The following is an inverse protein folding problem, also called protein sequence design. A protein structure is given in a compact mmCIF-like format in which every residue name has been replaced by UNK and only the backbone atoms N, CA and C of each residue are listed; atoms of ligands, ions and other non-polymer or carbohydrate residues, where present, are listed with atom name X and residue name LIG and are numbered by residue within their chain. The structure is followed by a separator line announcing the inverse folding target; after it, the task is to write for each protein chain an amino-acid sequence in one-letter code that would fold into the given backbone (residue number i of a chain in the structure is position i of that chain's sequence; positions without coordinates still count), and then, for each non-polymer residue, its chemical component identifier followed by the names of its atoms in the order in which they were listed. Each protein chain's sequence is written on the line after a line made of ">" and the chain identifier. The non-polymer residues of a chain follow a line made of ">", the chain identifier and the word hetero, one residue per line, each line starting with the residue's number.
data_IF_083147418039
#
_entry.id   IF_083147418039
#
_cell.length_a   1.000
_cell.length_b   1.000
_cell.length_c   1.000
_cell.angle_alpha   90.00
_cell.angle_beta   90.00
_cell.angle_gamma   90.00
#
_symmetry.space_group_name_H-M   'P 1'
#
loop_
_entity.id
_entity.type
_entity.pdbx_description
1 polymer ?
#
# COMPACT_ATOMS: atom_id res chain seq x y z
N UNK A 1 -25.80 2.91 -6.48
CA UNK A 1 -24.90 1.53 -6.66
C UNK A 1 -24.19 0.56 -5.68
N UNK A 2 -24.52 0.20 -5.02
CA UNK A 2 -23.82 -1.39 -4.48
C UNK A 2 -22.22 -1.07 -5.05
N UNK A 3 -21.41 -0.47 -4.40
CA UNK A 3 -19.94 -1.13 -4.46
C UNK A 3 -19.41 -2.78 -4.61
N UNK A 4 -19.80 -3.54 -5.72
CA UNK A 4 -19.22 -4.68 -5.72
C UNK A 4 -17.48 -5.09 -5.92
N UNK A 5 -17.44 -6.28 -5.02
CA UNK A 5 -15.45 -6.35 -5.66
C UNK A 5 -15.84 -7.85 -5.78
N UNK A 6 -17.01 -8.18 -6.42
CA UNK A 6 -17.08 -9.40 -7.04
C UNK A 6 -16.46 -9.28 -8.64
N UNK A 7 -15.38 -9.99 -8.76
CA UNK A 7 -14.53 -9.86 -9.70
C UNK A 7 -15.32 -9.93 -11.25
N UNK A 8 -16.07 -10.89 -11.56
CA UNK A 8 -16.94 -10.67 -12.37
C UNK A 8 -17.98 -9.44 -13.40
N UNK A 9 -18.13 -8.49 -11.93
CA UNK A 9 -18.15 -6.91 -12.63
C UNK A 9 -17.12 -5.95 -12.82
N UNK A 10 -16.78 -5.74 -11.89
CA UNK A 10 -15.50 -4.68 -11.80
C UNK A 10 -14.16 -4.83 -10.92
N UNK A 11 -12.88 -4.82 -11.32
CA UNK A 11 -11.64 -5.08 -10.62
C UNK A 11 -11.45 -3.95 -9.85
N UNK A 12 -11.02 -4.12 -8.80
CA UNK A 12 -10.48 -3.00 -7.66
C UNK A 12 -9.27 -1.63 -8.22
N UNK A 13 -9.21 -2.11 -9.57
CA UNK A 13 -8.21 -1.03 -10.18
C UNK A 13 -9.40 -0.04 -10.45
N UNK A 14 -10.16 -0.82 -11.47
CA UNK A 14 -11.41 -0.21 -11.81
C UNK A 14 -12.05 0.85 -10.33
N UNK A 15 -12.25 0.18 -9.79
CA UNK A 15 -12.98 0.61 -8.59
C UNK A 15 -12.16 1.76 -8.11
N UNK A 16 -11.32 1.42 -7.72
CA UNK A 16 -10.11 3.13 -7.06
C UNK A 16 -9.94 4.05 -8.16
N UNK A 17 -10.36 3.90 -9.31
CA UNK A 17 -10.63 5.10 -10.13
C UNK A 17 -8.92 5.00 -11.08
N UNK A 18 -8.53 4.24 -11.50
CA UNK A 18 -7.50 3.35 -12.62
C UNK A 18 -5.82 3.81 -11.36
N UNK A 19 -5.36 4.39 -12.75
CA UNK A 19 -4.01 4.96 -12.55
C UNK A 19 -4.06 6.06 -11.64
N UNK A 20 -4.47 7.34 -12.08
CA UNK A 20 -4.65 8.26 -11.52
C UNK A 20 -5.28 8.08 -9.44
N UNK A 21 -6.51 7.28 -9.61
CA UNK A 21 -6.83 7.02 -8.34
C UNK A 21 -6.39 6.73 -7.34
N UNK A 22 -5.32 5.37 -8.07
CA UNK A 22 -4.36 4.73 -7.33
C UNK A 22 -2.91 5.51 -6.64
N UNK A 23 -2.98 6.52 -7.82
CA UNK A 23 -1.20 7.65 -7.38
C UNK A 23 -1.84 8.39 -6.55
N UNK A 24 -3.47 8.86 -6.50
CA UNK A 24 -3.35 9.87 -5.39
C UNK A 24 -3.23 8.76 -4.18
N UNK A 25 -4.16 7.71 -3.91
CA UNK A 25 -3.77 6.95 -2.68
C UNK A 25 -2.13 6.74 -2.43
N UNK A 26 -1.46 6.69 -2.98
CA UNK A 26 -0.08 6.60 -2.84
C UNK A 26 0.91 7.15 -2.80
N UNK A 27 0.40 8.85 -2.73
CA UNK A 27 1.15 10.04 -2.77
C UNK A 27 0.41 10.62 -1.41
N UNK A 28 -0.65 10.40 -1.07
CA UNK A 28 -1.73 10.53 0.34
C UNK A 28 -0.92 9.64 1.34
N UNK A 29 -0.54 8.31 1.28
CA UNK A 29 0.24 7.61 2.25
C UNK A 29 1.85 8.36 2.64
N UNK A 30 2.22 8.14 1.29
CA UNK A 30 3.69 8.86 1.63
C UNK A 30 3.82 9.77 1.87
N UNK A 31 2.97 11.47 2.06
CA UNK A 31 2.93 12.01 2.80
C UNK A 31 2.50 12.64 3.82
N UNK A 32 1.83 11.46 4.51
CA UNK A 32 1.24 11.39 5.89
C UNK A 32 2.52 10.52 6.73
N UNK A 33 3.22 9.39 5.67
CA UNK A 33 4.53 9.10 6.23
C UNK A 33 5.61 9.92 6.85
N UNK A 34 5.67 10.89 5.30
CA UNK A 34 7.02 12.03 5.90
C UNK A 34 6.37 12.94 6.72
N UNK A 35 5.34 13.34 6.91
CA UNK A 35 5.20 14.62 7.25
C UNK A 35 4.45 14.35 8.77
N UNK A 36 3.73 13.23 9.38
CA UNK A 36 3.35 12.82 10.79
C UNK A 36 4.63 12.28 11.77
N UNK A 37 5.02 12.65 12.86
CA UNK A 37 5.87 12.68 13.55
C UNK A 37 5.40 10.90 14.20
N UNK A 38 3.90 10.34 13.88
CA UNK A 38 4.01 8.94 14.50
C UNK A 38 4.35 7.99 13.59
N UNK A 39 4.94 8.71 12.48
CA UNK A 39 5.30 7.56 11.74
C UNK A 39 6.94 7.93 11.33
N UNK A 40 7.56 8.14 12.22
CA UNK A 40 8.68 8.55 12.23
C UNK A 40 9.72 6.96 11.80
N UNK A 41 9.08 6.28 12.76
CA UNK A 41 9.87 5.10 12.66
C UNK A 41 10.08 4.30 11.36
N UNK A 42 8.89 3.90 10.45
CA UNK A 42 8.53 3.58 9.41
C UNK A 42 9.21 4.13 8.67
N UNK A 43 9.50 5.81 8.90
CA UNK A 43 10.15 6.84 7.70
C UNK A 43 11.35 6.25 7.87
N UNK A 44 12.50 5.85 8.57
CA UNK A 44 13.31 5.71 8.77
C UNK A 44 13.75 4.21 8.04
N UNK A 45 12.79 3.70 7.77
CA UNK A 45 13.09 2.71 7.01
C UNK A 45 13.21 2.91 5.45
N UNK A 46 12.81 3.74 5.12
CA UNK A 46 13.01 4.66 3.92
C UNK A 46 14.09 5.15 3.29
N UNK A 47 13.87 5.33 1.71
CA UNK A 47 15.23 6.39 1.74
C UNK A 47 15.16 7.75 1.72
N UNK A 48 16.12 8.65 1.87
CA UNK A 48 15.66 10.00 2.40
C UNK A 48 14.44 10.69 1.20
N UNK A 49 14.75 10.43 -0.61
CA UNK A 49 13.61 10.77 -1.06
C UNK A 49 13.21 9.82 -1.28
N UNK A 50 12.03 9.94 -1.20
CA UNK A 50 10.19 8.81 -1.34
C UNK A 50 10.00 8.60 -2.88
N UNK A 51 10.47 9.30 -4.01
CA UNK A 51 10.22 9.28 -5.49
C UNK A 51 9.95 7.71 -5.69
N UNK A 52 11.10 6.83 -5.48
CA UNK A 52 11.70 5.69 -5.59
C UNK A 52 10.27 4.40 -5.20
N UNK A 53 10.37 4.97 -3.82
CA UNK A 53 9.09 4.10 -3.05
C UNK A 53 7.50 4.41 -3.52
N UNK A 54 7.30 5.72 -3.62
CA UNK A 54 6.31 5.95 -4.29
C UNK A 54 5.96 5.68 -5.62
N UNK A 55 6.75 5.35 -6.41
CA UNK A 55 6.46 4.86 -7.77
C UNK A 55 6.72 3.14 -7.90
N UNK A 56 6.88 2.61 -7.04
CA UNK A 56 7.35 0.99 -6.92
C UNK A 56 5.98 0.71 -6.38
N UNK A 57 5.15 1.56 -5.28
CA UNK A 57 4.34 0.81 -4.44
C UNK A 57 3.33 1.51 -5.45
N UNK A 58 2.83 2.73 -6.23
CA UNK A 58 2.33 2.83 -7.01
C UNK A 58 1.80 1.44 -8.57
N UNK A 59 3.42 1.09 -8.92
CA UNK A 59 3.60 0.06 -9.63
C UNK A 59 2.61 -1.39 -9.21
N UNK A 60 3.06 -1.29 -7.92
CA UNK A 60 2.58 -2.28 -7.51
C UNK A 60 0.95 -2.85 -7.06
N UNK A 61 0.79 -1.70 -6.48
CA UNK A 61 -0.96 -1.91 -6.35
C UNK A 61 -1.75 -1.87 -7.63
N UNK A 62 -1.14 -1.28 -8.60
CA UNK A 62 -2.59 -1.30 -9.97
C UNK A 62 -2.11 -2.71 -10.65
N UNK A 63 -1.01 -3.79 -10.60
CA UNK A 63 -0.99 -5.16 -10.84
C UNK A 63 -1.63 -5.94 -9.93
N UNK A 64 -1.54 -5.82 -8.42
CA UNK A 64 -2.31 -6.26 -7.67
C UNK A 64 -3.55 -5.80 -7.62
N UNK A 65 -4.33 -5.18 -7.87
CA UNK A 65 -5.94 -4.89 -7.88
C UNK A 65 -6.47 -5.62 -9.21
N UNK A 66 -5.21 -5.97 -10.19
CA UNK A 66 -6.07 -6.16 -11.55
C UNK A 66 -6.09 -5.22 -12.95
N UNK A 67 -5.17 -4.19 -12.78
CA UNK A 67 -4.64 -3.23 -13.38
C UNK A 67 -3.78 -3.84 -14.63
N UNK A 68 -2.64 -2.85 -14.81
CA UNK A 68 -1.53 -3.13 -15.52
C UNK A 68 0.11 -3.51 -14.59
N UNK A 69 0.49 -4.53 -15.16
CA UNK A 69 1.41 -5.38 -14.26
C UNK A 69 3.04 -4.61 -14.28
N UNK A 70 2.78 -3.25 -13.99
CA UNK A 70 3.80 -1.92 -14.39
C UNK A 70 5.11 -2.74 -13.39
N UNK A 71 4.72 -3.10 -11.85
CA UNK A 71 6.09 -3.37 -11.29
C UNK A 71 6.68 -5.35 -11.65
N UNK A 72 5.95 -5.64 -12.09
CA UNK A 72 6.04 -7.14 -12.65
C UNK A 72 7.26 -6.72 -14.14
N UNK A 73 6.81 -5.73 -14.60
CA UNK A 73 7.63 -5.73 -15.85
C UNK A 73 8.47 -5.18 -15.74
N UNK A 74 8.94 -4.47 -14.96
CA UNK A 74 10.13 -3.46 -14.68
C UNK A 74 11.16 -4.33 -13.53
N UNK A 75 10.57 -5.42 -12.73
CA UNK A 75 11.30 -6.15 -11.68
C UNK A 75 11.51 -7.39 -11.45
N UNK A 76 10.28 -8.18 -11.87
CA UNK A 76 9.57 -9.48 -11.95
C UNK A 76 9.17 -9.30 -10.80
N UNK A 77 8.79 -10.60 -10.44
CA UNK A 77 8.25 -10.84 -9.21
C UNK A 77 8.19 -10.12 -7.92
N UNK A 78 7.28 -9.88 -7.36
CA UNK A 78 7.35 -8.62 -6.40
C UNK A 78 8.42 -9.18 -5.12
N UNK A 79 8.06 -10.88 -4.90
CA UNK A 79 9.03 -11.07 -3.42
C UNK A 79 9.31 -10.50 -2.46
N UNK A 80 7.98 -9.78 -1.85
CA UNK A 80 7.71 -8.82 -0.81
C UNK A 80 8.39 -9.12 0.23
N UNK A 81 8.28 -10.41 1.16
CA UNK A 81 8.90 -10.44 2.47
C UNK A 81 10.66 -10.44 2.20
N UNK A 82 10.80 -11.28 0.93
CA UNK A 82 12.49 -11.33 0.38
C UNK A 82 12.76 -9.97 0.79
N UNK A 83 12.55 -8.60 0.13
CA UNK A 83 13.27 -7.64 -0.17
C UNK A 83 12.78 -6.49 0.81
N UNK A 84 11.66 -7.37 1.81
CA UNK A 84 11.78 -6.62 3.08
C UNK A 84 12.81 -6.85 4.26
N UNK A 85 13.27 -8.25 4.11
CA UNK A 85 14.02 -8.85 4.78
C UNK A 85 15.42 -7.97 5.77
N UNK A 86 16.03 -6.72 4.80
CA UNK A 86 16.84 -6.25 5.01
C UNK A 86 16.64 -5.14 6.00
N UNK A 87 15.09 -4.68 6.41
CA UNK A 87 14.98 -4.07 7.58
C UNK A 87 14.28 -4.52 8.60
N UNK A 88 14.39 -4.30 10.14
CA UNK A 88 13.53 -4.74 10.73
C UNK A 88 12.03 -4.49 10.91
N UNK A 89 11.02 -5.34 10.79
CA UNK A 89 9.58 -5.03 10.89
C UNK A 89 9.56 -6.07 11.90
N UNK A 90 8.55 -5.65 12.90
CA UNK A 90 8.21 -5.99 14.00
C UNK A 90 6.70 -5.64 13.85
N UNK A 91 5.73 -5.61 15.15
CA UNK A 91 4.36 -5.44 15.28
C UNK A 91 4.16 -3.74 15.41
N UNK A 92 5.11 -2.91 16.13
CA UNK A 92 5.18 -1.55 15.80
C UNK A 92 5.18 -0.95 14.21
N UNK A 93 5.93 -1.54 13.11
CA UNK A 93 6.24 -0.92 12.20
C UNK A 93 5.07 -1.58 11.30
N UNK A 94 4.41 -2.46 11.01
CA UNK A 94 2.87 -3.23 10.90
C UNK A 94 2.03 -2.41 11.42
N UNK A 95 2.04 -1.51 12.53
CA UNK A 95 0.80 -1.50 13.22
C UNK A 95 0.91 0.03 12.95
N UNK A 96 1.62 0.58 12.60
CA UNK A 96 2.36 2.59 12.05
C UNK A 96 1.86 2.11 10.35
N UNK A 97 2.39 1.14 9.99
CA UNK A 97 2.14 1.09 8.34
C UNK A 97 0.58 1.17 7.80
N UNK A 98 -0.17 0.23 8.40
CA UNK A 98 -1.82 0.15 8.55
C UNK A 98 -2.08 1.41 8.86
N UNK A 99 -1.82 2.22 9.82
CA UNK A 99 -2.79 3.35 10.27
C UNK A 99 -2.33 4.31 9.13
N UNK A 100 -1.49 4.86 9.09
CA UNK A 100 -0.64 5.16 7.73
C UNK A 100 -1.40 4.97 6.74
N UNK A 101 -1.87 4.09 5.99
CA UNK A 101 -2.54 3.77 5.02
C UNK A 101 -4.05 4.24 4.95
N UNK A 102 -4.39 3.89 6.47
CA UNK A 102 -5.83 4.25 6.77
C UNK A 102 -6.03 5.82 6.66
N UNK A 103 -5.47 6.44 7.20
CA UNK A 103 -5.26 7.97 6.88
C UNK A 103 -5.36 8.21 5.29
N UNK A 104 -4.50 7.74 4.85
CA UNK A 104 -4.48 7.96 3.15
C UNK A 104 -5.77 7.52 2.33
N UNK A 105 -6.17 6.55 2.81
CA UNK A 105 -7.76 6.27 2.48
C UNK A 105 -9.03 7.16 2.59
N UNK A 106 -8.73 7.72 4.01
CA UNK A 106 -9.98 8.47 4.65
C UNK A 106 -9.52 10.22 4.12
N UNK A 107 -8.55 10.03 3.57
CA UNK A 107 -7.72 11.92 2.97
C UNK A 107 -8.34 11.34 1.31
N UNK A 108 -8.52 10.05 1.14
CA UNK A 108 -8.52 10.44 -0.36
C UNK A 108 -10.40 10.04 -0.76
N UNK A 109 -11.00 10.23 0.17
CA UNK A 109 -12.50 9.97 0.29
C UNK A 109 -12.82 8.70 -0.58
N UNK A 110 -11.71 7.47 -0.08
CA UNK A 110 -12.16 5.92 -0.59
C UNK A 110 -13.55 5.52 0.08
N UNK A 111 -14.20 4.37 -1.02
CA UNK A 111 -15.76 4.19 -0.29
C UNK A 111 -15.16 3.01 1.13
N UNK A 112 -16.32 3.47 1.84
CA UNK A 112 -15.84 2.49 3.08
C UNK A 112 -15.38 0.92 2.44
N UNK A 113 -16.58 0.69 1.92
CA UNK A 113 -16.35 -0.89 1.72
C UNK A 113 -15.06 -0.99 0.74
N UNK A 114 -14.73 -0.67 -0.15
CA UNK A 114 -13.93 -0.45 -0.83
C UNK A 114 -12.11 -0.67 0.12
N UNK A 115 -12.63 0.27 0.74
CA UNK A 115 -11.09 1.15 2.03
C UNK A 115 -10.73 -0.66 2.99
N UNK A 116 -12.07 -1.09 3.56
CA UNK A 116 -12.56 -2.03 4.18
C UNK A 116 -11.63 -3.18 3.59
N UNK A 117 -11.57 -3.45 2.63
CA UNK A 117 -11.50 -4.55 1.42
C UNK A 117 -9.92 -4.39 1.18
N UNK A 118 -9.37 -3.69 1.28
CA UNK A 118 -7.75 -2.99 1.18
C UNK A 118 -7.37 -3.54 2.21
N UNK A 119 -7.57 -2.81 3.19
CA UNK A 119 -7.11 -2.94 4.43
C UNK A 119 -6.73 -4.36 4.86
N UNK A 120 -8.40 -4.95 4.76
CA UNK A 120 -7.69 -6.18 5.38
C UNK A 120 -6.83 -7.36 4.20
N UNK A 121 -6.51 -7.02 2.92
CA UNK A 121 -5.78 -7.75 2.02
C UNK A 121 -4.11 -7.14 2.86
N UNK A 122 -3.96 -5.84 2.90
CA UNK A 122 -2.90 -5.52 3.15
C UNK A 122 -2.18 -5.09 4.85
N UNK A 123 -3.37 -5.57 5.31
CA UNK A 123 -2.95 -6.08 6.80
C UNK A 123 -2.46 -7.45 7.00
N UNK A 124 -3.27 -8.74 6.47
CA UNK A 124 -2.30 -9.35 5.91
C UNK A 124 -0.82 -9.88 5.78
N UNK A 125 -0.96 -8.83 4.81
CA UNK A 125 0.56 -8.60 3.73
C UNK A 125 1.62 -7.92 4.74
N UNK A 126 0.78 -7.14 5.55
CA UNK A 126 1.87 -6.44 6.23
C UNK A 126 2.27 -7.22 7.56
N UNK A 127 1.66 -8.31 8.04
CA UNK A 127 1.71 -9.15 8.87
C UNK A 127 2.94 -10.35 8.08
N UNK A 128 2.63 -10.99 7.43
CA UNK A 128 3.34 -11.38 6.40
C UNK A 128 4.90 -10.85 6.42
N UNK A 129 4.94 -9.46 6.28
CA UNK A 129 6.22 -8.43 6.00
C UNK A 129 6.83 -8.89 8.06
N UNK A 130 6.60 -9.23 8.61
CA UNK A 130 7.45 -9.16 10.08
C UNK A 130 8.27 -10.37 9.84
N UNK A 131 9.48 -9.68 10.45
CA UNK A 131 11.26 -10.55 10.52
C UNK A 131 11.69 -10.51 11.85
N UNK A 132 11.17 -9.98 12.63
CA UNK A 132 11.58 -9.83 13.88
C UNK A 132 10.91 -10.49 14.86
N UNK A 133 11.89 -11.34 15.98
CA UNK A 133 11.26 -11.87 16.97
C UNK A 133 10.60 -10.82 18.24
N UNK A 134 9.93 -11.27 18.54
CA UNK A 134 8.93 -10.07 19.94
C UNK A 134 8.98 -10.64 21.08
#
# INVERSE_FOLDING_TARGET
>A
MSVSLNPSTESPYVLFNGEEGIRMLVDAFYDHMDLDPEFSGIRKLHPEKLDGSRDKLYWFLCGWMGGPNHYVERFGHPRLRARHMPFAIGSPERDAWTACMRLALAECEIDTRLADWLMGQLSGTANWMRNIQE
#
